data_IF_759388608559
#
_entry.id   IF_759388608559
#
_cell.length_a   1.000
_cell.length_b   1.000
_cell.length_c   1.000
_cell.angle_alpha   90.00
_cell.angle_beta   90.00
_cell.angle_gamma   90.00
#
_symmetry.space_group_name_H-M   'P 1'
#
loop_
_entity.id
_entity.type
_entity.pdbx_description
1 polymer ?
#
# COMPACT_ATOMS: atom_id res chain seq x y z
N UNK A 1 42.24 -10.42 66.56
CA UNK A 1 41.23 -10.07 65.44
C UNK A 1 39.93 -10.32 65.45
N UNK A 2 39.28 -9.45 65.78
CA UNK A 2 37.95 -9.77 65.82
C UNK A 2 37.51 -11.15 65.11
N UNK A 3 36.86 -11.87 65.60
CA UNK A 3 36.33 -12.92 64.44
C UNK A 3 34.86 -12.61 64.35
N UNK A 4 34.46 -11.45 64.73
CA UNK A 4 32.79 -11.19 64.33
C UNK A 4 32.94 -10.18 63.39
N UNK A 5 34.03 -10.20 62.27
CA UNK A 5 33.97 -9.51 60.95
C UNK A 5 33.34 -9.96 60.10
N UNK A 6 32.12 -8.64 59.63
CA UNK A 6 31.15 -8.96 58.52
C UNK A 6 29.80 -9.91 58.53
N UNK A 7 29.68 -10.49 59.56
CA UNK A 7 28.64 -11.28 59.88
C UNK A 7 27.18 -10.35 59.78
N UNK A 8 26.29 -11.07 59.36
CA UNK A 8 25.06 -10.70 59.60
C UNK A 8 23.97 -11.37 60.59
N UNK A 9 22.98 -10.91 61.05
CA UNK A 9 22.42 -11.21 62.23
C UNK A 9 21.70 -12.81 61.56
N UNK A 10 21.05 -13.45 60.40
CA UNK A 10 21.36 -14.55 60.48
C UNK A 10 21.97 -15.55 60.68
N UNK A 11 23.53 -15.06 60.30
CA UNK A 11 25.11 -16.23 60.15
C UNK A 11 25.28 -16.16 62.06
N UNK A 12 24.57 -15.17 62.61
CA UNK A 12 24.94 -15.46 63.98
C UNK A 12 23.72 -16.08 64.97
N UNK A 13 22.83 -16.38 63.94
CA UNK A 13 21.44 -16.74 64.66
C UNK A 13 21.71 -18.26 64.26
N UNK A 14 21.63 -18.59 63.54
CA UNK A 14 22.42 -20.09 62.66
C UNK A 14 23.78 -20.58 63.72
N UNK A 15 24.61 -19.80 64.43
CA UNK A 15 25.51 -20.57 64.90
C UNK A 15 25.20 -20.06 66.25
N UNK A 16 24.18 -19.84 67.16
CA UNK A 16 23.84 -19.67 68.33
C UNK A 16 22.71 -20.69 68.79
N UNK A 17 22.52 -21.02 67.43
CA UNK A 17 21.59 -22.14 67.40
C UNK A 17 21.91 -23.47 67.42
N UNK A 18 22.64 -23.72 66.34
CA UNK A 18 23.92 -25.01 66.47
C UNK A 18 24.28 -25.17 67.89
N UNK A 19 24.96 -23.91 68.52
CA UNK A 19 25.53 -24.07 70.33
C UNK A 19 24.49 -24.38 70.99
N UNK A 20 23.19 -24.53 70.60
CA UNK A 20 21.94 -25.18 71.34
C UNK A 20 22.02 -23.94 72.36
N UNK A 21 22.00 -22.67 72.02
CA UNK A 21 21.99 -21.68 72.99
C UNK A 21 20.60 -21.39 72.21
N UNK A 22 19.36 -20.84 73.27
CA UNK A 22 18.00 -20.00 73.05
C UNK A 22 18.31 -18.73 72.74
N UNK A 23 17.50 -18.73 71.20
CA UNK A 23 17.85 -17.23 70.55
C UNK A 23 16.57 -17.10 69.91
N UNK A 24 16.14 -15.55 69.83
CA UNK A 24 14.89 -15.47 69.87
C UNK A 24 14.78 -14.11 68.80
N UNK A 25 14.01 -13.78 67.45
CA UNK A 25 14.26 -13.09 67.13
C UNK A 25 14.64 -11.22 67.06
N UNK A 26 13.91 -11.38 68.79
CA UNK A 26 14.21 -9.78 69.58
C UNK A 26 15.34 -9.64 69.44
N UNK A 27 16.41 -10.75 69.51
CA UNK A 27 17.95 -10.32 70.00
C UNK A 27 19.00 -9.48 68.71
N UNK A 28 19.26 -8.73 69.26
CA UNK A 28 20.13 -7.29 68.20
C UNK A 28 21.48 -8.35 68.34
N UNK A 29 22.18 -7.96 67.66
CA UNK A 29 23.65 -8.79 66.69
C UNK A 29 24.43 -8.80 68.24
N UNK A 30 24.45 -7.75 68.98
CA UNK A 30 25.30 -7.73 69.96
C UNK A 30 25.19 -9.05 70.92
N UNK A 31 23.81 -8.81 71.62
CA UNK A 31 23.03 -9.49 72.08
C UNK A 31 23.49 -11.16 71.37
N UNK A 32 23.53 -11.41 70.32
CA UNK A 32 23.98 -12.95 69.66
C UNK A 32 25.25 -13.14 69.74
N UNK A 33 26.39 -12.32 69.76
CA UNK A 33 27.60 -11.72 70.23
C UNK A 33 27.80 -12.23 71.00
N UNK A 34 27.46 -11.86 72.30
CA UNK A 34 27.47 -11.97 73.87
C UNK A 34 26.78 -13.50 74.07
N UNK A 35 25.93 -13.83 73.43
CA UNK A 35 25.25 -15.55 73.78
C UNK A 35 26.65 -16.60 73.65
N UNK A 36 26.93 -16.01 72.04
CA UNK A 36 28.30 -17.24 71.36
C UNK A 36 29.60 -17.58 72.25
N UNK A 37 30.12 -16.10 72.82
CA UNK A 37 30.95 -16.03 73.79
C UNK A 37 30.99 -16.38 74.62
N UNK A 38 30.08 -16.32 75.33
CA UNK A 38 29.16 -16.58 77.08
C UNK A 38 29.21 -18.43 76.77
N UNK A 39 29.00 -19.62 75.76
CA UNK A 39 28.64 -20.77 75.56
C UNK A 39 30.20 -21.28 76.19
N UNK A 40 30.02 -22.45 76.70
CA UNK A 40 30.84 -23.41 77.34
C UNK A 40 31.38 -24.09 76.18
N UNK A 41 31.58 -24.22 74.89
CA UNK A 41 31.81 -25.03 74.25
C UNK A 41 32.68 -24.25 72.94
N UNK A 42 32.56 -22.89 73.83
CA UNK A 42 33.79 -22.30 72.41
C UNK A 42 35.13 -22.17 72.76
N UNK A 43 35.12 -22.63 71.09
CA UNK A 43 36.48 -22.89 70.56
C UNK A 43 36.63 -21.85 69.41
N UNK A 44 37.79 -21.04 69.43
CA UNK A 44 38.59 -19.84 68.61
C UNK A 44 38.41 -20.11 67.15
N UNK A 45 39.25 -21.46 67.39
CA UNK A 45 39.48 -21.82 65.53
C UNK A 45 38.44 -22.87 65.12
N UNK A 46 37.85 -23.56 65.96
CA UNK A 46 36.42 -24.25 66.20
C UNK A 46 35.56 -23.04 64.99
N UNK A 47 35.71 -22.66 65.90
CA UNK A 47 34.26 -20.59 65.84
C UNK A 47 34.47 -20.08 64.46
N UNK A 48 36.01 -20.21 63.90
CA UNK A 48 36.14 -19.91 62.59
C UNK A 48 35.70 -20.56 61.22
N UNK A 49 36.02 -21.84 61.60
CA UNK A 49 35.57 -22.76 60.68
C UNK A 49 34.12 -22.85 60.35
N UNK A 50 33.51 -23.13 61.43
CA UNK A 50 32.31 -22.93 61.28
C UNK A 50 31.38 -21.42 60.85
N UNK A 51 32.11 -20.96 60.96
CA UNK A 51 31.45 -19.14 61.07
C UNK A 51 32.17 -19.04 58.97
N UNK A 52 33.15 -19.72 58.67
CA UNK A 52 33.20 -19.75 57.74
C UNK A 52 32.58 -20.30 56.62
N UNK A 53 32.11 -21.63 57.19
CA UNK A 53 30.65 -22.62 56.17
C UNK A 53 29.65 -21.92 56.20
N UNK A 54 29.20 -21.53 57.19
CA UNK A 54 27.73 -21.03 57.55
C UNK A 54 27.73 -19.47 56.27
N UNK A 55 28.90 -18.78 56.25
CA UNK A 55 28.87 -17.99 55.40
C UNK A 55 29.35 -18.22 53.77
N UNK A 56 29.67 -19.42 53.42
CA UNK A 56 29.76 -20.03 52.16
C UNK A 56 28.62 -20.43 51.65
N UNK A 57 28.23 -21.38 52.74
CA UNK A 57 27.00 -21.86 52.47
C UNK A 57 25.62 -20.84 52.31
N UNK A 58 25.68 -19.81 52.74
CA UNK A 58 24.18 -18.91 52.14
C UNK A 58 25.11 -17.91 51.16
N UNK A 59 26.64 -17.68 50.78
CA UNK A 59 26.50 -17.31 49.60
C UNK A 59 26.95 -18.38 48.51
N UNK A 60 26.44 -19.83 48.63
CA UNK A 60 26.44 -20.92 47.75
C UNK A 60 24.89 -20.57 47.79
N UNK A 61 23.68 -20.69 48.14
CA UNK A 61 22.16 -20.17 48.17
C UNK A 61 22.08 -19.10 47.54
N UNK A 62 22.67 -18.12 47.79
CA UNK A 62 23.02 -16.73 46.65
C UNK A 62 22.89 -17.07 45.40
N UNK A 63 23.68 -17.63 45.20
CA UNK A 63 24.52 -17.70 44.14
C UNK A 63 23.56 -19.08 43.03
N UNK A 64 23.39 -19.94 43.57
CA UNK A 64 21.87 -20.87 43.24
C UNK A 64 20.87 -20.47 43.06
N UNK A 65 20.21 -19.76 44.32
CA UNK A 65 18.90 -18.70 43.84
C UNK A 65 19.20 -17.95 42.32
N UNK A 66 20.48 -16.89 41.81
CA UNK A 66 20.51 -16.60 41.11
C UNK A 66 20.75 -17.24 39.82
N UNK A 67 21.46 -18.13 40.02
CA UNK A 67 21.26 -19.39 38.68
C UNK A 67 20.37 -20.06 38.33
N UNK A 68 19.07 -20.55 39.67
CA UNK A 68 17.67 -20.54 39.48
C UNK A 68 17.36 -19.56 38.30
N UNK A 69 17.02 -18.16 38.70
CA UNK A 69 16.55 -17.11 38.48
C UNK A 69 16.41 -17.01 36.56
N UNK A 70 18.13 -17.02 36.48
CA UNK A 70 18.71 -17.03 34.70
C UNK A 70 18.22 -18.33 34.14
N UNK A 71 17.97 -19.29 34.61
CA UNK A 71 17.63 -20.44 34.15
C UNK A 71 16.06 -20.34 33.75
N UNK A 72 15.70 -19.60 34.80
CA UNK A 72 13.64 -19.46 34.48
C UNK A 72 13.63 -18.36 33.45
N UNK A 73 14.31 -17.50 33.23
CA UNK A 73 14.22 -16.56 32.46
C UNK A 73 14.88 -16.83 31.04
N UNK A 74 15.80 -18.02 31.31
CA UNK A 74 15.98 -18.46 29.92
C UNK A 74 14.75 -19.09 29.10
N UNK A 75 14.45 -20.43 29.80
CA UNK A 75 13.26 -20.88 29.49
C UNK A 75 12.10 -20.13 29.37
N UNK A 76 11.96 -18.93 29.38
CA UNK A 76 10.88 -18.32 29.25
C UNK A 76 11.31 -17.67 28.06
N UNK A 77 12.35 -16.94 27.67
CA UNK A 77 12.63 -16.64 26.61
C UNK A 77 12.65 -17.43 25.67
N UNK A 78 13.12 -18.81 25.34
CA UNK A 78 13.16 -19.54 24.82
C UNK A 78 11.99 -19.99 23.97
N UNK A 79 10.77 -20.25 25.14
CA UNK A 79 9.79 -20.90 24.85
C UNK A 79 8.74 -19.34 24.24
N UNK A 80 8.70 -18.28 24.46
CA UNK A 80 8.74 -17.28 23.83
C UNK A 80 9.18 -16.83 22.55
N UNK A 81 10.35 -17.30 22.12
CA UNK A 81 11.02 -17.23 20.80
C UNK A 81 10.42 -18.27 19.93
N UNK A 82 10.53 -19.45 20.66
CA UNK A 82 9.50 -20.93 20.05
C UNK A 82 7.87 -20.12 19.76
N UNK A 83 7.50 -19.68 20.43
CA UNK A 83 6.03 -19.32 20.13
C UNK A 83 5.80 -18.51 19.29
N UNK A 84 6.91 -17.57 18.80
CA UNK A 84 7.09 -15.93 17.86
C UNK A 84 7.08 -17.10 16.48
N UNK A 85 8.37 -18.12 16.35
CA UNK A 85 8.57 -18.67 15.34
C UNK A 85 7.81 -19.56 15.01
N UNK A 86 6.72 -20.25 15.66
CA UNK A 86 5.75 -21.12 15.06
C UNK A 86 4.30 -20.26 14.74
N UNK A 87 4.27 -19.06 15.49
CA UNK A 87 3.12 -17.63 14.52
C UNK A 87 3.63 -17.80 13.18
N UNK A 88 5.02 -17.14 12.56
CA UNK A 88 5.33 -17.08 12.09
C UNK A 88 5.41 -17.94 10.51
N UNK A 89 5.73 -19.36 11.31
CA UNK A 89 5.69 -20.66 10.49
C UNK A 89 3.88 -20.64 10.21
N UNK A 90 3.44 -20.69 10.94
CA UNK A 90 1.43 -20.85 10.73
C UNK A 90 1.39 -19.72 9.23
N UNK A 91 1.89 -18.48 9.95
CA UNK A 91 1.81 -16.74 8.93
C UNK A 91 1.90 -17.49 7.20
N UNK A 92 3.65 -18.20 7.73
CA UNK A 92 3.98 -18.40 5.97
C UNK A 92 3.20 -19.47 5.52
N UNK A 93 2.62 -20.51 6.01
CA UNK A 93 1.70 -21.42 5.46
C UNK A 93 0.47 -20.91 4.82
N UNK A 94 -0.05 -19.97 5.53
CA UNK A 94 -1.32 -19.33 5.29
C UNK A 94 -1.17 -18.16 3.75
N UNK A 95 0.34 -17.73 3.91
CA UNK A 95 0.39 -16.68 2.79
C UNK A 95 0.85 -17.74 1.58
N UNK A 96 1.01 -18.36 1.73
CA UNK A 96 1.65 -19.70 0.76
C UNK A 96 0.18 -20.27 0.40
N UNK A 97 -1.04 -20.56 1.09
CA UNK A 97 -2.17 -21.41 0.81
C UNK A 97 -2.58 -20.24 -0.18
N UNK A 98 -2.72 -18.79 0.26
CA UNK A 98 -3.40 -17.94 -0.27
C UNK A 98 -3.07 -17.39 -1.60
N UNK A 99 -1.70 -17.53 -2.02
CA UNK A 99 -1.12 -17.58 -3.16
C UNK A 99 -1.16 -18.30 -4.07
N UNK A 100 -1.67 -19.62 -3.38
CA UNK A 100 -2.42 -20.70 -4.21
C UNK A 100 -3.45 -20.72 -4.51
N UNK A 101 -4.42 -20.08 -4.14
CA UNK A 101 -5.98 -20.02 -4.04
C UNK A 101 -5.89 -18.92 -5.07
N UNK A 102 -5.00 -17.80 -5.21
CA UNK A 102 -5.26 -16.42 -5.66
C UNK A 102 -4.81 -16.91 -7.52
N UNK A 103 -3.86 -17.90 -7.34
CA UNK A 103 -3.15 -18.15 -8.53
C UNK A 103 -4.13 -19.06 -9.93
N UNK A 104 -5.07 -20.03 -8.76
CA UNK A 104 -5.76 -20.58 -9.35
C UNK A 104 -6.95 -20.04 -9.49
N UNK A 105 -7.57 -19.33 -9.16
CA UNK A 105 -8.48 -17.47 -9.25
C UNK A 105 -8.31 -17.49 -10.65
N UNK A 106 -7.02 -16.79 -10.68
CA UNK A 106 -6.12 -16.04 -11.81
C UNK A 106 -6.58 -16.87 -13.10
N UNK A 107 -6.06 -18.01 -13.17
CA UNK A 107 -5.92 -19.07 -13.99
C UNK A 107 -7.54 -19.66 -14.56
N UNK A 108 -8.47 -19.20 -13.44
CA UNK A 108 -9.97 -19.36 -14.02
C UNK A 108 -10.51 -18.51 -14.65
N UNK A 109 -10.01 -17.22 -14.21
CA UNK A 109 -10.26 -15.66 -15.40
C UNK A 109 -9.68 -15.88 -16.11
N UNK A 110 -8.64 -16.10 -16.73
CA UNK A 110 -7.70 -16.24 -17.93
C UNK A 110 -8.50 -17.23 -19.11
N UNK A 111 -8.94 -18.65 -18.27
CA UNK A 111 -9.94 -19.43 -19.03
C UNK A 111 -10.95 -18.94 -19.41
N UNK A 112 -11.82 -18.00 -18.82
CA UNK A 112 -13.11 -17.49 -18.77
C UNK A 112 -13.02 -16.32 -20.16
N UNK A 113 -11.81 -15.28 -19.51
CA UNK A 113 -11.73 -14.67 -20.92
C UNK A 113 -11.06 -15.16 -22.34
N UNK A 114 -10.36 -16.15 -22.25
CA UNK A 114 -10.15 -16.53 -23.73
C UNK A 114 -11.43 -17.32 -24.28
N UNK A 115 -12.04 -17.56 -23.14
CA UNK A 115 -13.60 -18.80 -24.05
C UNK A 115 -14.42 -17.56 -24.23
N UNK A 116 -14.51 -16.45 -24.37
CA UNK A 116 -15.57 -15.06 -24.19
C UNK A 116 -14.63 -14.48 -25.56
N UNK A 117 -13.34 -14.38 -25.75
CA UNK A 117 -12.43 -13.84 -26.76
C UNK A 117 -13.32 -14.98 -28.07
N UNK A 118 -12.92 -16.23 -27.72
CA UNK A 118 -12.99 -17.46 -28.54
C UNK A 118 -14.57 -16.80 -29.55
N UNK A 119 -15.98 -16.88 -28.56
CA UNK A 119 -16.75 -16.52 -28.91
C UNK A 119 -17.19 -15.56 -29.33
N UNK A 120 -17.05 -14.64 -29.37
CA UNK A 120 -16.57 -12.94 -29.87
C UNK A 120 -16.59 -13.44 -31.39
N UNK A 121 -14.62 -13.79 -31.47
CA UNK A 121 -13.97 -14.00 -33.40
C UNK A 121 -15.43 -14.88 -33.55
N UNK A 122 -15.99 -15.73 -32.79
CA UNK A 122 -17.15 -16.76 -33.94
C UNK A 122 -17.83 -16.26 -34.38
N UNK A 123 -18.87 -15.28 -33.55
CA UNK A 123 -19.76 -14.60 -33.37
C UNK A 123 -19.56 -13.70 -35.09
N UNK A 124 -18.63 -13.06 -34.90
CA UNK A 124 -17.97 -12.36 -35.85
C UNK A 124 -17.74 -12.49 -37.29
N UNK A 125 -17.23 -13.62 -37.62
CA UNK A 125 -17.04 -15.03 -38.55
C UNK A 125 -18.77 -15.01 -38.95
N UNK A 126 -19.06 -15.34 -38.03
CA UNK A 126 -20.41 -15.89 -38.36
C UNK A 126 -21.59 -14.32 -39.43
N UNK A 127 -21.38 -13.24 -38.83
CA UNK A 127 -21.80 -12.22 -39.13
C UNK A 127 -21.31 -11.29 -40.66
N UNK A 128 -19.43 -11.39 -40.58
CA UNK A 128 -19.15 -11.36 -41.46
C UNK A 128 -19.35 -12.44 -43.29
N UNK A 129 -19.65 -13.80 -42.56
CA UNK A 129 -20.20 -14.60 -43.45
C UNK A 129 -21.80 -14.15 -43.65
N UNK A 130 -22.48 -14.03 -42.90
CA UNK A 130 -23.59 -13.45 -43.32
C UNK A 130 -23.53 -12.10 -44.51
N UNK A 131 -23.22 -11.34 -43.84
CA UNK A 131 -22.83 -10.01 -44.85
C UNK A 131 -22.67 -10.42 -46.28
N UNK A 132 -21.48 -11.53 -46.54
CA UNK A 132 -20.79 -11.64 -48.01
C UNK A 132 -22.34 -12.84 -48.81
N UNK A 133 -22.90 -13.43 -47.94
CA UNK A 133 -24.10 -14.14 -48.73
C UNK A 133 -25.21 -13.18 -48.89
N UNK A 134 -25.25 -11.90 -47.79
CA UNK A 134 -26.65 -10.90 -48.20
C UNK A 134 -26.46 -10.19 -49.78
N UNK A 135 -24.98 -9.81 -50.05
CA UNK A 135 -24.32 -9.15 -50.67
C UNK A 135 -24.27 -9.71 -51.99
N UNK A 136 -24.58 -11.55 -52.00
CA UNK A 136 -24.39 -12.44 -53.41
C UNK A 136 -25.94 -12.20 -53.38
N UNK A 137 -26.88 -11.87 -52.52
CA UNK A 137 -28.52 -12.34 -53.10
C UNK A 137 -28.64 -11.04 -53.47
N UNK A 138 -28.49 -9.86 -52.94
CA UNK A 138 -28.76 -8.03 -53.53
C UNK A 138 -27.88 -8.38 -55.36
N UNK A 139 -26.86 -8.56 -55.31
CA UNK A 139 -25.95 -8.71 -56.99
C UNK A 139 -27.36 -9.97 -57.88
N UNK A 140 -27.63 -10.66 -57.23
CA UNK A 140 -28.99 -11.71 -58.15
C UNK A 140 -29.88 -10.59 -58.22
N UNK A 141 -30.62 -10.12 -57.30
CA UNK A 141 -32.07 -9.25 -57.31
C UNK A 141 -31.73 -8.01 -58.41
N UNK A 142 -30.41 -7.67 -58.62
CA UNK A 142 -30.48 -6.39 -59.09
C UNK A 142 -29.96 -6.80 -60.82
N UNK A 143 -31.13 -7.83 -61.26
CA UNK A 143 -30.80 -8.12 -63.11
C UNK A 143 -32.98 -7.55 -63.20
N UNK A 144 -33.65 -7.24 -61.98
CA UNK A 144 -35.12 -6.84 -62.57
C UNK A 144 -35.27 -5.56 -61.97
N UNK A 145 -35.33 -4.47 -62.11
CA UNK A 145 -36.46 -3.57 -62.48
C UNK A 145 -35.74 -1.84 -62.42
N UNK A 146 -35.54 -1.91 -63.89
CA UNK A 146 -35.81 -0.61 -64.19
C UNK A 146 -37.05 0.68 -64.18
N UNK A 147 -36.65 1.42 -63.39
CA UNK A 147 -36.94 2.55 -64.33
C UNK A 147 -37.65 4.16 -63.03
N UNK A 148 -37.04 5.20 -63.84
CA UNK A 148 -37.93 6.47 -63.29
C UNK A 148 -37.36 7.10 -61.68
N UNK A 149 -36.28 8.09 -61.56
CA UNK A 149 -36.47 9.17 -61.42
C UNK A 149 -35.82 10.04 -62.08
N UNK A 150 -36.86 11.27 -62.87
CA UNK A 150 -36.08 12.20 -63.30
C UNK A 150 -35.63 13.58 -62.47
N UNK A 151 -34.38 13.82 -63.23
CA UNK A 151 -33.78 15.51 -63.14
C UNK A 151 -34.15 16.32 -61.91
N UNK A 152 -33.14 16.67 -61.21
CA UNK A 152 -33.10 18.12 -60.97
C UNK A 152 -31.82 18.47 -60.47
N UNK A 153 -30.83 19.40 -61.03
CA UNK A 153 -29.93 20.48 -60.58
C UNK A 153 -28.92 20.12 -59.63
N UNK A 154 -27.98 20.35 -60.20
CA UNK A 154 -26.56 20.84 -60.03
C UNK A 154 -26.76 22.14 -58.73
N UNK A 155 -26.14 21.81 -57.79
CA UNK A 155 -25.24 23.00 -56.86
C UNK A 155 -24.00 22.16 -56.48
N UNK A 156 -22.99 22.79 -57.01
CA UNK A 156 -21.85 22.37 -56.43
C UNK A 156 -21.90 23.04 -54.78
N UNK A 157 -21.59 21.48 -54.59
CA UNK A 157 -21.43 21.28 -52.81
C UNK A 157 -19.80 20.25 -53.25
N UNK A 158 -18.87 21.75 -53.02
CA UNK A 158 -17.16 21.66 -52.28
C UNK A 158 -18.25 21.64 -51.19
N UNK A 159 -18.02 19.91 -50.75
CA UNK A 159 -18.15 19.67 -49.13
C UNK A 159 -16.85 20.37 -48.71
N UNK A 160 -17.40 21.61 -47.88
CA UNK A 160 -16.51 21.97 -46.98
C UNK A 160 -16.83 21.06 -45.77
N UNK A 161 -16.05 19.77 -45.18
CA UNK A 161 -16.78 20.02 -44.12
C UNK A 161 -16.29 20.98 -43.05
N UNK A 162 -17.69 20.62 -42.08
CA UNK A 162 -18.24 21.41 -41.48
C UNK A 162 -16.91 21.94 -40.52
N UNK A 163 -15.97 22.64 -40.46
CA UNK A 163 -14.57 22.89 -39.56
C UNK A 163 -15.05 22.96 -37.69
N UNK A 164 -15.14 21.59 -37.24
CA UNK A 164 -15.72 21.29 -35.64
C UNK A 164 -14.86 22.39 -35.33
N UNK A 165 -14.92 23.47 -34.56
CA UNK A 165 -14.01 24.55 -33.91
C UNK A 165 -14.04 23.42 -32.57
N UNK A 166 -12.88 23.30 -31.95
CA UNK A 166 -12.91 22.55 -30.37
C UNK A 166 -13.44 23.40 -29.67
N UNK A 167 -14.00 24.65 -29.64
CA UNK A 167 -14.55 25.79 -28.58
C UNK A 167 -16.30 25.05 -28.83
N UNK A 168 -16.54 24.33 -29.23
CA UNK A 168 -17.84 23.87 -29.58
C UNK A 168 -18.16 22.35 -28.78
N UNK A 169 -16.88 21.77 -29.21
CA UNK A 169 -16.98 20.32 -28.61
C UNK A 169 -16.41 20.15 -27.54
N UNK A 170 -15.73 21.09 -26.56
CA UNK A 170 -15.14 20.73 -25.31
C UNK A 170 -15.58 22.46 -24.29
N UNK A 171 -16.51 22.11 -22.79
CA UNK A 171 -16.44 22.91 -22.20
C UNK A 171 -14.79 23.29 -21.43
N UNK A 172 -15.17 24.85 -21.29
CA UNK A 172 -14.12 25.19 -20.73
C UNK A 172 -13.54 24.99 -19.55
N UNK A 173 -11.92 24.80 -19.40
CA UNK A 173 -11.90 23.99 -18.04
C UNK A 173 -12.14 24.82 -16.66
N UNK A 174 -11.99 24.05 -15.94
CA UNK A 174 -12.42 24.48 -14.67
C UNK A 174 -11.81 23.51 -13.53
N UNK A 175 -10.84 23.88 -12.72
CA UNK A 175 -9.77 23.63 -11.82
C UNK A 175 -10.57 23.05 -10.57
N UNK A 176 -11.87 23.04 -10.14
CA UNK A 176 -12.31 23.07 -9.10
C UNK A 176 -12.84 21.00 -9.35
N UNK A 177 -13.29 21.38 -10.32
CA UNK A 177 -13.98 19.46 -11.04
C UNK A 177 -13.10 19.01 -12.09
N UNK A 178 -12.41 19.36 -12.83
CA UNK A 178 -11.95 18.86 -13.83
C UNK A 178 -10.00 18.17 -13.81
N UNK A 179 -9.93 17.44 -14.06
CA UNK A 179 -8.20 17.30 -14.17
C UNK A 179 -7.25 17.79 -14.94
N UNK A 180 -6.53 18.34 -14.82
CA UNK A 180 -5.98 19.04 -16.30
C UNK A 180 -5.39 17.66 -16.89
N UNK A 181 -4.40 16.81 -16.01
CA UNK A 181 -4.27 15.83 -17.52
C UNK A 181 -5.23 15.18 -18.26
N UNK A 182 -6.76 14.77 -17.34
CA UNK A 182 -7.73 14.56 -18.12
C UNK A 182 -7.76 15.52 -19.70
N UNK A 183 -8.11 16.39 -19.30
CA UNK A 183 -8.58 17.71 -20.11
C UNK A 183 -7.58 17.63 -21.02
N UNK A 184 -6.29 17.51 -20.81
CA UNK A 184 -5.58 17.48 -21.70
C UNK A 184 -5.17 16.45 -22.99
N UNK A 185 -5.64 15.32 -22.36
CA UNK A 185 -5.80 13.96 -23.02
C UNK A 185 -6.88 14.26 -24.05
N UNK A 186 -8.58 14.54 -23.25
CA UNK A 186 -9.34 14.45 -24.30
C UNK A 186 -9.09 16.00 -25.52
N UNK A 187 -8.60 16.98 -25.02
CA UNK A 187 -8.46 18.25 -26.22
C UNK A 187 -7.26 17.20 -27.15
N UNK A 188 -6.09 16.50 -26.96
CA UNK A 188 -5.18 15.60 -27.74
C UNK A 188 -5.90 14.92 -29.28
N UNK A 189 -7.38 14.03 -27.86
CA UNK A 189 -7.87 12.85 -29.15
C UNK A 189 -9.08 14.11 -29.72
N UNK A 190 -9.34 15.21 -29.18
CA UNK A 190 -10.49 16.04 -30.17
C UNK A 190 -9.72 16.72 -31.33
N UNK A 191 -8.52 17.02 -31.02
CA UNK A 191 -7.76 17.99 -31.97
C UNK A 191 -7.15 17.11 -33.22
N UNK A 192 -6.97 15.98 -33.05
CA UNK A 192 -6.58 14.75 -33.67
C UNK A 192 -7.59 14.21 -34.54
N UNK A 193 -8.79 14.07 -33.82
CA UNK A 193 -10.36 14.18 -34.45
C UNK A 193 -10.64 15.13 -35.72
N UNK A 194 -10.31 16.06 -35.58
CA UNK A 194 -10.66 17.40 -36.11
C UNK A 194 -9.25 17.86 -36.83
N UNK A 195 -8.46 16.93 -37.11
CA UNK A 195 -7.55 17.25 -38.12
C UNK A 195 -6.79 18.91 -37.56
N UNK A 196 -6.46 19.47 -36.77
CA UNK A 196 -5.99 20.57 -36.25
C UNK A 196 -4.85 20.38 -36.40
N UNK A 197 -4.37 21.41 -37.37
CA UNK A 197 -2.66 21.86 -37.43
C UNK A 197 -1.86 21.61 -35.63
N UNK A 198 -1.26 20.86 -35.31
CA UNK A 198 -0.29 21.24 -34.32
C UNK A 198 0.26 22.54 -33.61
N UNK A 199 0.84 23.61 -34.81
CA UNK A 199 0.96 24.76 -34.50
C UNK A 199 -0.29 25.66 -33.83
N UNK A 200 -1.40 25.33 -34.20
CA UNK A 200 -2.44 26.32 -33.31
C UNK A 200 -2.80 25.23 -32.31
N UNK A 201 -2.14 24.40 -31.89
CA UNK A 201 -3.55 23.56 -31.10
C UNK A 201 -3.08 24.28 -29.40
N UNK A 202 -1.99 25.28 -29.33
CA UNK A 202 -2.35 26.46 -28.26
C UNK A 202 -3.07 27.03 -28.12
N UNK A 203 -3.52 27.82 -29.55
CA UNK A 203 -4.69 29.10 -29.74
C UNK A 203 -5.37 28.53 -29.23
N UNK A 204 -5.99 27.00 -29.60
CA UNK A 204 -7.11 26.37 -29.95
C UNK A 204 -7.17 26.01 -28.22
N UNK A 205 -6.33 25.89 -27.25
CA UNK A 205 -5.95 25.45 -25.84
C UNK A 205 -6.48 26.85 -25.10
N UNK A 206 -5.65 28.10 -25.37
CA UNK A 206 -5.71 28.81 -24.59
C UNK A 206 -7.39 29.74 -24.81
N UNK A 207 -8.31 29.44 -25.84
CA UNK A 207 -9.51 30.29 -25.75
C UNK A 207 -10.11 28.93 -24.72
N UNK A 208 -9.85 27.80 -23.89
CA UNK A 208 -10.33 26.87 -23.50
C UNK A 208 -10.29 26.88 -21.98
N UNK A 209 -9.02 28.00 -21.76
CA UNK A 209 -8.51 27.91 -20.17
C UNK A 209 -8.98 28.95 -19.57
N UNK A 210 -9.27 29.24 -18.68
CA UNK A 210 -9.30 29.88 -17.29
C UNK A 210 -8.16 31.04 -17.64
N UNK A 211 -8.82 32.44 -17.51
CA UNK A 211 -8.21 33.59 -18.09
C UNK A 211 -6.32 33.93 -16.94
N UNK A 212 -6.45 33.39 -16.06
CA UNK A 212 -5.56 33.07 -15.07
C UNK A 212 -4.52 32.16 -15.64
N UNK A 213 -4.74 30.95 -15.93
CA UNK A 213 -4.14 29.96 -16.36
C UNK A 213 -3.35 30.65 -17.69
N UNK A 214 -4.22 31.46 -18.74
CA UNK A 214 -3.74 31.40 -19.97
C UNK A 214 -2.45 32.89 -20.01
N UNK A 215 -2.84 33.87 -18.88
CA UNK A 215 -1.78 34.55 -18.77
C UNK A 215 -0.87 34.21 -18.48
N UNK A 216 -0.68 32.90 -17.83
CA UNK A 216 0.61 32.43 -17.28
C UNK A 216 1.49 32.05 -18.72
N UNK A 217 1.17 31.43 -19.14
CA UNK A 217 1.50 30.86 -20.93
C UNK A 217 1.63 32.21 -21.57
N UNK A 218 0.94 32.92 -21.58
CA UNK A 218 1.40 34.83 -22.67
C UNK A 218 2.40 35.38 -21.89
N UNK A 219 3.03 35.11 -20.62
CA UNK A 219 4.15 35.56 -19.86
C UNK A 219 5.67 35.19 -20.18
N UNK A 220 5.46 33.57 -20.76
CA UNK A 220 6.29 32.87 -21.40
C UNK A 220 7.14 33.33 -22.44
N UNK A 221 8.55 33.29 -23.15
CA UNK A 221 8.65 33.38 -24.59
C UNK A 221 7.72 33.16 -25.70
N UNK A 222 8.06 33.55 -26.83
CA UNK A 222 7.50 32.80 -28.10
C UNK A 222 7.20 31.56 -28.37
N UNK A 223 8.79 30.94 -28.39
CA UNK A 223 9.28 29.98 -28.64
C UNK A 223 8.93 28.81 -27.42
N UNK A 224 8.38 28.87 -26.37
CA UNK A 224 7.42 28.32 -25.54
C UNK A 224 6.61 28.11 -25.59
N UNK A 225 6.13 29.43 -25.39
CA UNK A 225 4.36 29.63 -25.81
C UNK A 225 3.45 29.29 -26.86
N UNK A 226 4.17 28.83 -28.28
CA UNK A 226 3.66 28.44 -29.31
C UNK A 226 3.53 26.91 -29.09
N UNK A 227 4.90 26.54 -28.04
CA UNK A 227 4.65 24.88 -28.81
C UNK A 227 4.04 23.73 -27.49
N UNK A 228 2.98 23.20 -27.70
CA UNK A 228 1.91 22.70 -27.57
C UNK A 228 3.03 21.88 -26.16
N UNK A 229 4.11 21.10 -26.74
CA UNK A 229 4.71 20.52 -25.06
C UNK A 229 5.36 21.01 -24.04
N UNK A 230 5.92 22.49 -24.33
CA UNK A 230 5.92 23.07 -23.30
C UNK A 230 4.84 23.62 -22.87
N UNK A 231 4.06 24.46 -23.22
CA UNK A 231 2.77 24.60 -22.73
C UNK A 231 2.26 23.45 -22.23
N UNK A 232 2.14 22.18 -22.26
CA UNK A 232 1.61 21.20 -21.32
C UNK A 232 2.32 20.87 -20.49
N UNK A 233 3.35 20.72 -19.96
CA UNK A 233 4.58 20.51 -19.01
C UNK A 233 4.28 21.88 -18.06
N UNK A 234 4.00 23.03 -18.63
CA UNK A 234 3.66 24.37 -17.28
C UNK A 234 2.26 23.69 -16.97
N UNK A 235 1.48 23.31 -17.86
CA UNK A 235 0.30 23.49 -16.68
C UNK A 235 0.10 22.31 -16.10
N UNK A 236 0.93 21.14 -16.29
CA UNK A 236 1.05 19.96 -15.50
C UNK A 236 1.79 20.27 -14.14
N UNK A 237 2.65 20.85 -14.21
CA UNK A 237 3.47 21.64 -13.27
C UNK A 237 2.76 22.71 -12.34
N UNK A 238 2.00 23.49 -12.93
CA UNK A 238 1.67 24.59 -12.21
C UNK A 238 0.10 23.82 -11.09
N UNK A 239 -0.46 22.93 -11.69
CA UNK A 239 -1.67 22.31 -11.26
C UNK A 239 -0.86 20.65 -10.00
N UNK A 240 0.52 20.71 -9.94
CA UNK A 240 1.05 19.60 -8.99
C UNK A 240 0.55 18.91 -8.93
N UNK A 241 0.71 17.90 -9.86
CA UNK A 241 0.42 16.13 -9.51
C UNK A 241 0.92 15.95 -8.25
N UNK A 242 -0.21 16.49 -7.44
CA UNK A 242 0.14 15.81 -5.88
C UNK A 242 -0.47 14.27 -5.81
N UNK A 243 -0.15 13.42 -5.80
CA UNK A 243 -1.65 12.21 -5.35
C UNK A 243 -1.89 12.34 -4.42
N UNK A 244 -2.17 13.34 -3.08
CA UNK A 244 -2.73 13.63 -2.39
C UNK A 244 -4.26 14.51 -3.17
N UNK A 245 -4.25 14.84 -4.41
CA UNK A 245 -5.66 15.38 -4.65
C UNK A 245 -6.33 13.81 -5.28
N UNK A 246 -5.41 12.63 -5.70
CA UNK A 246 -5.84 11.72 -6.27
C UNK A 246 -6.62 10.88 -4.59
N UNK A 247 -5.75 11.08 -3.61
CA UNK A 247 -6.02 10.29 -2.34
C UNK A 247 -7.93 11.08 -2.10
N UNK A 248 -7.26 11.92 -2.02
CA UNK A 248 -8.63 13.39 -1.61
C UNK A 248 -9.91 12.81 -2.25
N UNK A 249 -9.89 12.55 -3.67
CA UNK A 249 -10.81 11.88 -4.70
C UNK A 249 -10.76 10.67 -4.38
N UNK A 250 -10.20 9.44 -3.74
CA UNK A 250 -10.17 8.37 -3.35
C UNK A 250 -11.02 8.08 -2.18
N UNK A 251 -10.56 8.79 -1.33
CA UNK A 251 -11.77 9.00 -0.32
C UNK A 251 -13.29 9.75 -0.02
N UNK A 252 -13.14 10.51 -1.41
CA UNK A 252 -14.92 11.11 -1.59
C UNK A 252 -15.30 10.21 -2.54
N UNK A 253 -14.56 9.03 -2.71
CA UNK A 253 -15.53 8.01 -3.82
C UNK A 253 -15.97 7.29 -3.48
N UNK A 254 -17.25 7.42 -2.32
CA UNK A 254 -18.28 6.17 -1.92
C UNK A 254 -18.73 5.65 -3.04
N UNK A 255 -19.20 4.14 -2.67
CA UNK A 255 -19.96 3.55 -3.18
C UNK A 255 -21.39 4.24 -3.49
N UNK A 256 -21.55 4.87 -4.80
CA UNK A 256 -23.59 5.01 -4.98
C UNK A 256 -24.37 3.96 -4.58
N UNK A 257 -25.20 4.47 -3.69
CA UNK A 257 -25.97 3.82 -3.40
C UNK A 257 -27.17 2.51 -3.73
N UNK A 258 -27.13 3.12 -4.81
CA UNK A 258 -27.73 1.98 -6.19
C UNK A 258 -26.48 1.05 -7.00
N UNK A 259 -25.40 0.53 -6.61
CA UNK A 259 -23.86 0.47 -7.32
C UNK A 259 -23.52 -1.02 -6.79
N UNK A 260 -23.98 -2.17 -7.60
CA UNK A 260 -22.73 -3.35 -6.86
C UNK A 260 -21.36 -3.01 -6.91
N UNK A 261 -20.93 -3.96 -5.86
CA UNK A 261 -19.64 -3.14 -5.17
C UNK A 261 -18.71 -3.87 -6.29
N UNK A 262 -18.86 -4.77 -7.49
CA UNK A 262 -18.38 -5.60 -8.69
C UNK A 262 -18.14 -4.10 -9.37
N UNK A 263 -19.05 -3.30 -10.03
CA UNK A 263 -19.23 -2.20 -10.67
C UNK A 263 -18.62 -1.03 -10.26
N UNK A 264 -18.37 -0.68 -8.57
CA UNK A 264 -17.35 0.15 -8.14
C UNK A 264 -16.09 0.01 -8.37
N UNK A 265 -15.88 -1.42 -8.41
CA UNK A 265 -13.99 -1.91 -8.22
C UNK A 265 -14.48 -1.72 -9.95
N UNK A 266 -15.02 -2.11 -11.00
CA UNK A 266 -14.78 -1.64 -12.15
C UNK A 266 -14.39 -0.36 -12.65
N UNK A 267 -15.10 0.82 -12.02
CA UNK A 267 -15.04 2.02 -11.98
C UNK A 267 -13.85 2.62 -11.50
N UNK A 268 -13.39 2.05 -10.31
CA UNK A 268 -12.07 2.40 -9.21
C UNK A 268 -10.56 2.15 -10.74
N UNK A 269 -11.39 0.81 -11.12
CA UNK A 269 -9.88 0.43 -11.95
C UNK A 269 -9.74 0.64 -13.73
N UNK A 270 -10.67 1.10 -13.70
CA UNK A 270 -10.63 2.17 -15.11
C UNK A 270 -10.44 3.60 -14.81
N UNK A 271 -10.48 3.88 -13.71
CA UNK A 271 -10.42 5.45 -13.36
C UNK A 271 -8.63 5.47 -13.16
N UNK A 272 -8.41 4.12 -12.32
CA UNK A 272 -6.78 4.07 -12.03
C UNK A 272 -6.24 3.70 -13.17
N UNK A 273 -6.71 3.07 -14.69
CA UNK A 273 -6.41 2.77 -15.33
C UNK A 273 -5.82 4.05 -16.71
N UNK A 274 -7.10 4.56 -16.28
CA UNK A 274 -6.45 6.33 -17.50
C UNK A 274 -5.87 6.79 -16.77
N UNK A 275 -5.78 6.82 -14.95
CA UNK A 275 -4.58 7.78 -14.41
C UNK A 275 -3.23 6.99 -14.79
N UNK A 276 -2.86 5.99 -14.71
CA UNK A 276 -1.48 5.65 -14.80
C UNK A 276 -1.49 5.64 -16.64
N UNK A 277 -2.40 5.24 -17.19
CA UNK A 277 -2.08 5.78 -18.52
C UNK A 277 -1.62 6.91 -19.27
N UNK A 278 -2.16 8.35 -18.42
CA UNK A 278 -1.91 9.78 -18.19
C UNK A 278 -0.45 10.10 -17.49
N UNK A 279 -0.54 9.13 -16.65
CA UNK A 279 1.23 9.42 -16.00
C UNK A 279 2.26 8.97 -16.62
N UNK A 280 1.67 7.58 -17.62
CA UNK A 280 2.75 6.81 -18.73
C UNK A 280 3.42 7.97 -19.59
N UNK A 281 2.27 8.56 -20.12
CA UNK A 281 2.59 9.98 -21.44
C UNK A 281 3.87 10.76 -20.90
N UNK A 282 4.04 10.82 -19.68
CA UNK A 282 5.15 12.05 -19.17
C UNK A 282 6.56 11.69 -18.98
N UNK A 283 6.70 10.13 -19.18
CA UNK A 283 7.97 9.36 -18.67
C UNK A 283 9.07 9.31 -20.39
N UNK A 284 8.49 10.21 -20.91
CA UNK A 284 9.88 10.24 -22.18
C UNK A 284 9.80 11.90 -22.70
#
# INVERSE_FOLDING_TARGET
MSIFAGERKCDLKIWAEELRETVNDGHKLKDLKKIILASKEYDEESAKEWMNTIINERKEREENERRNEEIQMAEWMRKEEQQIAERRRQDEIQITEQKRQEEIELRKLEYEERKRKEEYEERKRKDEMEFELQKIRLGAEGRSLNSNFVANQNVNSMQIKPKLEIHHLMQKFNSDVNYISLYLIMFERLAKQAEILENTWVTHLLGLLPYDVAQLIAREPDEIANDYGEVKKILLKRYKLTPEKFRQKFFMHNKNLGSTWKNFAYELRSFFKECANGVKADCF
#
